data_IF_779977832034
#
_entry.id   IF_779977832034
#
_cell.length_a   1.000
_cell.length_b   1.000
_cell.length_c   1.000
_cell.angle_alpha   90.00
_cell.angle_beta   90.00
_cell.angle_gamma   90.00
#
_symmetry.space_group_name_H-M   'P 1'
#
loop_
_entity.id
_entity.type
_entity.pdbx_description
1 polymer ?
#
# COMPACT_ATOMS: atom_id res chain seq x y z
N UNK A 1 12.59 -19.97 1.40
CA UNK A 1 11.89 -19.20 0.87
C UNK A 1 10.31 -19.39 0.83
N UNK A 2 9.62 -20.58 0.04
CA UNK A 2 8.28 -20.82 0.44
C UNK A 2 8.04 -20.79 2.13
N UNK A 3 8.44 -20.54 3.40
CA UNK A 3 8.14 -20.53 4.92
C UNK A 3 8.18 -18.96 4.39
N UNK A 4 8.72 -17.98 4.24
CA UNK A 4 8.92 -16.48 4.76
C UNK A 4 7.81 -15.81 4.10
N UNK A 5 7.09 -16.56 2.99
CA UNK A 5 6.53 -15.52 1.78
C UNK A 5 4.94 -16.10 2.41
N UNK A 6 4.97 -17.32 2.82
CA UNK A 6 3.84 -17.96 3.84
C UNK A 6 3.40 -16.78 5.24
N UNK A 7 4.65 -16.66 5.76
CA UNK A 7 4.60 -15.82 6.83
C UNK A 7 3.75 -14.27 6.94
N UNK A 8 4.69 -13.82 5.82
CA UNK A 8 4.63 -12.36 5.26
C UNK A 8 2.99 -12.34 4.67
N UNK A 9 2.04 -13.52 4.43
CA UNK A 9 1.35 -13.30 3.86
C UNK A 9 0.08 -13.77 5.20
N UNK A 10 0.07 -14.13 6.02
CA UNK A 10 -0.56 -14.23 7.32
C UNK A 10 -0.53 -13.11 8.09
N UNK A 11 0.84 -12.58 8.19
CA UNK A 11 1.14 -11.07 8.80
C UNK A 11 0.33 -9.82 7.95
N UNK A 12 0.27 -9.70 7.22
CA UNK A 12 -0.41 -9.25 5.74
C UNK A 12 -1.83 -9.27 6.37
N UNK A 13 -2.20 -10.36 6.34
CA UNK A 13 -4.13 -10.65 6.89
C UNK A 13 -4.13 -10.11 7.96
N UNK A 14 -3.29 -10.72 8.73
CA UNK A 14 -3.60 -10.17 10.41
C UNK A 14 -3.61 -8.25 10.48
N UNK A 15 -2.68 -8.26 9.82
CA UNK A 15 -2.32 -5.86 9.26
C UNK A 15 -4.08 -5.69 9.24
N UNK A 16 -4.39 -5.98 7.68
CA UNK A 16 -5.61 -5.96 7.43
C UNK A 16 -6.78 -5.92 7.87
N UNK A 17 -6.71 -7.00 8.65
CA UNK A 17 -8.31 -7.71 9.43
C UNK A 17 -8.28 -6.20 10.58
N UNK A 18 -7.16 -5.71 11.33
CA UNK A 18 -7.59 -4.69 12.40
C UNK A 18 -7.92 -3.35 11.18
N UNK A 19 -8.00 -3.17 10.23
CA UNK A 19 -8.19 -1.80 9.67
C UNK A 19 -10.31 -1.47 10.07
N UNK A 20 -9.98 -0.29 9.81
CA UNK A 20 -11.50 -0.08 10.65
C UNK A 20 -12.70 -0.06 9.49
N UNK A 21 -13.23 -0.86 9.81
CA UNK A 21 -14.58 -0.82 9.22
C UNK A 21 -15.19 0.33 9.55
N UNK A 22 -15.98 1.18 8.77
CA UNK A 22 -16.21 2.31 8.77
C UNK A 22 -18.01 2.14 8.62
N UNK A 23 -18.43 0.75 7.95
CA UNK A 23 -19.82 0.20 7.56
C UNK A 23 -20.46 0.20 9.12
N UNK A 24 -22.17 0.70 8.44
CA UNK A 24 -22.64 0.04 9.78
C UNK A 24 -22.69 -1.31 10.14
N UNK A 25 -22.95 -2.13 10.97
CA UNK A 25 -23.05 -3.36 11.45
C UNK A 25 -24.58 -3.74 10.63
N UNK A 26 -24.25 -5.36 10.28
CA UNK A 26 -25.29 -5.73 9.22
C UNK A 26 -25.27 -6.83 9.32
N UNK A 27 -26.25 -7.57 9.01
CA UNK A 27 -26.35 -9.53 8.72
C UNK A 27 -25.96 -9.55 7.35
N UNK A 28 -26.37 -8.59 6.09
CA UNK A 28 -25.72 -8.16 5.24
C UNK A 28 -24.63 -8.09 4.48
N UNK A 29 -23.77 -7.57 5.23
CA UNK A 29 -22.16 -7.73 5.56
C UNK A 29 -21.27 -8.92 4.93
N UNK A 30 -21.25 -8.95 3.33
CA UNK A 30 -20.92 -9.93 3.02
C UNK A 30 -19.06 -10.18 3.07
N UNK A 31 -18.81 -8.83 3.08
CA UNK A 31 -17.20 -8.56 2.60
C UNK A 31 -16.63 -8.13 3.94
N UNK A 32 -15.45 -9.06 4.41
CA UNK A 32 -14.50 -8.34 5.71
C UNK A 32 -13.10 -7.40 5.13
N UNK A 33 -13.22 -6.71 6.54
CA UNK A 33 -12.23 -5.56 5.63
C UNK A 33 -10.64 -6.49 5.20
N UNK A 34 -10.34 -6.91 5.90
CA UNK A 34 -9.23 -8.09 5.37
C UNK A 34 -9.16 -8.72 4.10
N UNK A 35 -10.47 -9.19 3.31
CA UNK A 35 -10.82 -9.84 2.26
C UNK A 35 -10.36 -8.44 0.94
N UNK A 36 -11.21 -7.74 1.66
CA UNK A 36 -11.25 -5.88 0.62
C UNK A 36 -9.15 -5.89 0.36
N UNK A 37 -8.79 -6.00 1.47
CA UNK A 37 -7.38 -5.32 1.17
C UNK A 37 -6.41 -6.66 0.56
N UNK A 38 -6.57 -7.81 0.89
CA UNK A 38 -5.89 -8.83 0.61
C UNK A 38 -6.48 -8.99 -1.34
N UNK A 39 -7.60 -8.68 -1.48
CA UNK A 39 -8.26 -8.76 -2.99
C UNK A 39 -7.13 -7.64 -3.32
N UNK A 40 -7.04 -6.13 -2.87
CA UNK A 40 -6.60 -5.48 -3.52
C UNK A 40 -4.74 -5.64 -3.48
N UNK A 41 -4.00 -6.18 -2.69
CA UNK A 41 -2.86 -6.22 -2.76
C UNK A 41 -2.34 -7.38 -3.73
N UNK A 42 -3.47 -8.41 -3.96
CA UNK A 42 -3.09 -9.77 -4.71
C UNK A 42 -3.21 -9.47 -6.16
N UNK A 43 -3.96 -8.20 -6.62
CA UNK A 43 -3.68 -7.58 -7.94
C UNK A 43 -1.78 -7.37 -8.48
N UNK A 44 -1.51 -6.85 -7.00
CA UNK A 44 0.16 -6.87 -7.45
C UNK A 44 0.75 -7.80 -7.10
N UNK A 45 0.87 -8.73 -6.06
CA UNK A 45 1.65 -10.24 -5.99
C UNK A 45 1.51 -10.68 -7.07
N UNK A 46 0.07 -10.97 -7.69
CA UNK A 46 -0.13 -11.79 -8.92
C UNK A 46 -0.07 -10.79 -10.18
N UNK A 47 0.60 -9.33 -10.21
CA UNK A 47 1.24 -8.83 -11.22
C UNK A 47 0.30 -8.47 -12.44
N UNK A 48 -1.23 -8.72 -12.32
CA UNK A 48 -2.01 -8.41 -13.20
C UNK A 48 -2.20 -7.53 -13.74
N UNK A 49 -2.53 -6.92 -14.98
CA UNK A 49 -2.36 -5.55 -15.19
C UNK A 49 -3.76 -4.62 -14.99
N UNK A 50 -4.31 -4.98 -14.20
CA UNK A 50 -6.03 -4.16 -13.77
C UNK A 50 -6.38 -4.80 -13.01
N UNK A 51 -7.03 -4.34 -11.96
CA UNK A 51 -8.24 -5.34 -11.40
C UNK A 51 -9.42 -6.04 -11.99
N UNK A 52 -10.07 -5.64 -13.00
CA UNK A 52 -10.58 -6.43 -13.80
C UNK A 52 -10.26 -7.46 -14.06
N UNK A 53 -8.65 -7.34 -15.13
CA UNK A 53 -8.20 -8.72 -15.55
C UNK A 53 -7.93 -9.70 -14.17
N UNK A 54 -8.00 -9.23 -13.52
CA UNK A 54 -7.33 -10.14 -12.12
C UNK A 54 -9.32 -11.26 -11.60
N UNK A 55 -9.78 -9.88 -11.74
CA UNK A 55 -11.36 -10.69 -11.37
C UNK A 55 -11.49 -11.58 -12.88
N UNK A 56 -11.31 -11.09 -13.71
CA UNK A 56 -11.70 -12.48 -14.86
C UNK A 56 -10.76 -13.19 -14.39
N UNK A 57 -9.34 -13.59 -14.27
CA UNK A 57 -8.50 -14.66 -14.06
C UNK A 57 -9.34 -15.75 -12.66
N UNK A 58 -9.58 -15.04 -12.04
CA UNK A 58 -9.97 -15.70 -11.10
C UNK A 58 -11.39 -16.20 -11.51
N UNK A 59 -12.19 -15.83 -12.01
CA UNK A 59 -13.53 -16.48 -12.20
C UNK A 59 -12.94 -17.88 -13.02
N UNK A 60 -12.60 -17.62 -13.86
CA UNK A 60 -11.98 -18.71 -14.77
C UNK A 60 -10.92 -19.97 -14.02
N UNK A 61 -11.26 -19.46 -12.89
CA UNK A 61 -10.91 -20.87 -12.12
C UNK A 61 -9.29 -21.56 -12.20
N UNK A 62 -8.78 -20.99 -13.01
CA UNK A 62 -6.99 -21.29 -13.01
C UNK A 62 -6.86 -20.77 -12.04
N UNK A 63 -6.33 -19.52 -11.38
CA UNK A 63 -5.89 -18.65 -10.36
C UNK A 63 -6.78 -18.95 -8.82
N UNK A 64 -7.70 -19.75 -8.77
CA UNK A 64 -8.85 -20.02 -7.41
C UNK A 64 -7.90 -20.18 -6.56
N UNK A 65 -7.29 -21.75 -6.90
CA UNK A 65 -6.10 -22.36 -5.89
C UNK A 65 -5.22 -21.67 -5.52
N UNK A 66 -4.50 -20.98 -6.36
CA UNK A 66 -3.70 -20.21 -5.64
C UNK A 66 -3.97 -18.81 -4.65
N UNK A 67 -5.12 -18.20 -5.07
CA UNK A 67 -5.77 -17.30 -4.10
C UNK A 67 -6.28 -17.93 -2.82
N UNK A 68 -6.69 -19.18 -2.89
CA UNK A 68 -7.26 -19.97 -1.50
C UNK A 68 -5.73 -20.70 -0.44
N UNK A 69 -4.66 -21.09 -1.15
CA UNK A 69 -3.45 -21.33 -0.93
C UNK A 69 -2.57 -20.46 -0.44
N UNK A 70 -2.43 -19.05 -1.14
CA UNK A 70 -1.23 -18.13 -0.69
C UNK A 70 -2.22 -17.00 0.07
N UNK A 71 -3.12 -16.55 -0.31
CA UNK A 71 -3.72 -15.73 0.42
C UNK A 71 -4.53 -15.77 1.41
N UNK A 72 -4.85 -17.21 1.88
CA UNK A 72 -5.96 -17.97 2.72
C UNK A 72 -7.35 -16.91 2.46
N UNK A 73 -8.10 -16.65 1.44
CA UNK A 73 -9.61 -15.79 1.83
C UNK A 73 -9.79 -17.04 0.25
N UNK A 74 -11.44 -16.87 0.72
CA UNK A 74 -12.24 -17.63 -0.08
C UNK A 74 -13.21 -16.82 -0.52
N UNK A 75 -13.28 -16.25 -0.46
CA UNK A 75 -14.03 -14.16 -1.54
C UNK A 75 -13.51 -13.15 -1.47
N UNK A 76 -13.68 -13.14 -2.93
CA UNK A 76 -13.26 -11.63 -3.21
C UNK A 76 -14.13 -10.87 -3.50
N UNK A 77 -13.98 -9.83 -3.22
CA UNK A 77 -14.70 -8.72 -3.60
C UNK A 77 -14.57 -7.98 -5.04
N UNK A 78 -15.68 -7.65 -5.13
CA UNK A 78 -15.28 -7.42 -6.80
C UNK A 78 -14.62 -5.57 -7.06
N UNK A 79 -13.81 -5.21 -7.63
CA UNK A 79 -13.22 -4.00 -8.19
C UNK A 79 -13.92 -2.67 -7.16
N UNK A 80 -15.19 -2.73 -8.12
CA UNK A 80 -16.02 -1.48 -6.86
C UNK A 80 -16.24 -1.95 -5.39
N UNK A 81 -16.16 -2.96 -4.76
CA UNK A 81 -16.27 -3.34 -3.41
C UNK A 81 -15.37 -3.33 -2.95
N UNK A 82 -13.87 -3.18 -3.33
CA UNK A 82 -12.62 -3.17 -2.97
C UNK A 82 -13.16 -1.88 -2.55
N UNK A 83 -12.59 -0.72 -3.63
CA UNK A 83 -12.83 0.22 -3.51
C UNK A 83 -13.96 1.28 -2.35
N UNK A 84 -14.91 0.66 -2.87
CA UNK A 84 -15.95 1.34 -1.63
C UNK A 84 -15.61 1.00 0.18
N UNK A 85 -14.76 -0.31 0.09
CA UNK A 85 -14.46 -0.25 1.51
C UNK A 85 -13.21 0.16 1.72
N UNK A 86 -12.34 0.31 1.01
CA UNK A 86 -11.15 0.54 1.34
C UNK A 86 -11.20 2.49 1.17
N UNK A 87 -11.72 3.07 0.44
CA UNK A 87 -11.88 4.84 0.01
C UNK A 87 -12.20 5.67 1.26
N UNK A 88 -12.41 4.54 2.54
CA UNK A 88 -12.30 5.54 4.13
C UNK A 88 -11.36 4.75 4.97
N UNK A 89 -10.54 4.05 4.39
CA UNK A 89 -9.34 3.39 5.32
C UNK A 89 -8.39 4.91 5.38
N UNK A 90 -8.05 5.40 6.17
CA UNK A 90 -6.80 6.24 6.57
C UNK A 90 -5.19 5.84 6.29
N UNK A 91 -4.52 6.17 5.51
CA UNK A 91 -3.36 6.01 5.04
C UNK A 91 -2.15 5.34 6.45
N UNK A 92 -2.34 5.61 7.06
CA UNK A 92 -2.05 5.67 8.79
C UNK A 92 -2.51 4.36 9.21
N UNK A 93 -3.80 4.08 8.86
CA UNK A 93 -4.40 2.66 8.99
C UNK A 93 -3.69 1.49 8.34
N UNK A 94 -2.47 1.69 7.11
CA UNK A 94 -2.04 0.79 6.86
C UNK A 94 -0.63 0.44 7.09
N UNK A 95 0.51 1.54 7.57
CA UNK A 95 1.57 1.77 8.67
C UNK A 95 1.68 0.31 9.40
N UNK A 96 1.11 -0.15 9.91
CA UNK A 96 1.19 -1.67 10.54
C UNK A 96 1.76 -2.47 9.70
N UNK A 97 0.79 -2.46 7.91
CA UNK A 97 1.49 -3.75 7.63
C UNK A 97 2.89 -3.34 7.03
N UNK A 98 3.54 -2.60 6.78
CA UNK A 98 4.76 -1.86 6.59
C UNK A 98 5.81 -2.57 7.75
N UNK A 99 5.39 -1.89 8.94
CA UNK A 99 6.41 -2.26 10.30
C UNK A 99 6.09 -3.73 10.41
N UNK A 100 5.33 -4.45 10.92
CA UNK A 100 4.90 -5.77 10.62
C UNK A 100 5.91 -6.62 9.99
N UNK A 101 5.44 -6.47 8.23
CA UNK A 101 6.54 -7.16 7.51
C UNK A 101 7.98 -7.30 7.37
N UNK A 102 8.40 -5.51 7.92
CA UNK A 102 10.04 -5.80 8.16
C UNK A 102 10.48 -5.98 9.48
N UNK A 103 9.30 -6.33 10.20
CA UNK A 103 10.10 -6.78 11.66
C UNK A 103 9.97 -8.51 11.22
N UNK A 104 9.38 -8.89 10.75
CA UNK A 104 9.43 -10.21 10.05
C UNK A 104 10.61 -10.89 9.55
N UNK A 105 10.77 -9.82 8.27
CA UNK A 105 12.15 -10.23 7.67
C UNK A 105 13.30 -10.10 8.35
N UNK A 106 12.84 -9.33 9.73
CA UNK A 106 14.53 -9.05 10.08
C UNK A 106 14.39 -10.64 10.81
N UNK A 107 13.41 -10.87 11.54
CA UNK A 107 13.78 -12.10 12.46
C UNK A 107 13.55 -13.61 11.67
N UNK A 108 13.49 -13.44 10.26
CA UNK A 108 13.86 -14.15 9.61
C UNK A 108 15.48 -14.11 8.79
N UNK A 109 16.41 -13.27 9.24
CA UNK A 109 17.22 -12.47 8.41
C UNK A 109 17.40 -11.73 7.42
N UNK A 110 16.57 -11.76 7.03
CA UNK A 110 15.88 -11.06 5.37
C UNK A 110 17.11 -9.72 5.35
N UNK A 111 16.98 -9.27 6.38
CA UNK A 111 17.49 -8.02 6.44
C UNK A 111 19.42 -8.03 6.04
N UNK A 112 19.91 -9.15 6.35
CA UNK A 112 21.37 -9.00 6.62
C UNK A 112 22.21 -8.97 5.33
N UNK A 113 21.66 -9.30 4.16
CA UNK A 113 22.31 -8.76 3.15
C UNK A 113 21.86 -7.62 2.53
N UNK A 114 21.45 -6.56 3.54
CA UNK A 114 21.11 -5.04 2.89
C UNK A 114 21.66 -4.02 3.90
N UNK A 115 22.57 -4.44 5.22
CA UNK A 115 23.53 -4.32 6.09
C UNK A 115 24.67 -3.71 4.72
N UNK A 116 25.11 -2.31 5.37
CA UNK A 116 26.00 -1.79 4.52
C UNK A 116 27.19 -1.41 5.42
N UNK A 117 27.25 -0.31 6.60
CA UNK A 117 28.45 0.18 6.87
C UNK A 117 28.26 -0.10 8.31
N UNK A 118 29.01 -0.51 9.24
CA UNK A 118 28.59 -0.51 10.60
C UNK A 118 26.81 -1.42 10.98
N UNK A 119 26.21 -2.18 10.46
CA UNK A 119 25.20 -2.47 10.59
C UNK A 119 24.12 -1.21 10.26
N UNK A 120 24.11 -0.54 9.62
CA UNK A 120 23.37 0.52 8.94
C UNK A 120 22.98 0.13 7.51
N UNK A 121 22.15 0.35 7.45
CA UNK A 121 21.03 0.71 5.91
C UNK A 121 20.95 1.67 5.35
N UNK A 122 21.52 1.63 4.12
CA UNK A 122 21.33 2.23 2.60
C UNK A 122 19.69 2.61 2.69
N UNK A 123 19.34 4.49 2.82
CA UNK A 123 17.83 4.85 2.56
C UNK A 123 17.85 5.22 1.28
N UNK A 124 17.04 4.75 0.17
CA UNK A 124 16.89 5.77 -1.06
C UNK A 124 15.46 6.61 -0.69
N UNK A 125 15.46 7.55 -0.70
CA UNK A 125 14.22 8.43 -0.42
C UNK A 125 13.76 9.15 -2.12
N UNK A 126 12.93 9.08 -2.20
CA UNK A 126 12.18 9.49 -3.77
C UNK A 126 10.58 9.82 -3.56
N UNK A 127 10.36 10.77 -4.21
CA UNK A 127 9.10 11.74 -4.56
C UNK A 127 8.28 11.27 -5.68
N UNK A 128 7.06 10.66 -5.27
CA UNK A 128 6.10 10.45 -6.60
C UNK A 128 4.93 10.83 -6.26
N UNK A 129 4.63 11.56 -7.62
CA UNK A 129 3.16 12.39 -7.77
C UNK A 129 2.54 11.08 -8.26
N UNK A 130 1.51 10.43 -7.72
CA UNK A 130 0.66 9.21 -7.90
C UNK A 130 -0.68 9.40 -9.11
N UNK A 131 -0.98 11.21 -8.42
CA UNK A 131 -2.15 11.34 -9.05
C UNK A 131 -2.37 12.70 -9.53
N UNK A 132 -2.93 12.78 -10.64
CA UNK A 132 -3.13 14.70 -11.28
C UNK A 132 -4.31 14.75 -11.92
N UNK A 133 -4.87 15.93 -11.72
CA UNK A 133 -6.23 16.07 -12.35
C UNK A 133 -6.27 17.62 -12.51
N UNK A 134 -7.09 18.17 -13.88
CA UNK A 134 -7.64 19.79 -13.25
C UNK A 134 -9.07 19.71 -13.13
N UNK A 135 -9.46 18.80 -12.94
CA UNK A 135 -10.82 18.79 -13.03
C UNK A 135 -11.36 17.90 -11.68
N UNK A 136 -11.31 16.55 -11.57
CA UNK A 136 -11.11 15.92 -9.93
C UNK A 136 -10.02 16.53 -8.91
N UNK A 137 -10.67 16.65 -7.93
CA UNK A 137 -9.87 17.14 -6.64
C UNK A 137 -10.58 17.11 -5.18
N UNK A 138 -9.74 16.80 -4.50
CA UNK A 138 -10.51 16.43 -2.79
C UNK A 138 -9.44 17.93 -1.87
N UNK A 139 -9.77 18.02 -1.08
CA UNK A 139 -9.36 18.75 0.42
C UNK A 139 -8.00 18.63 0.26
N UNK A 140 -7.67 17.18 0.18
CA UNK A 140 -5.77 16.98 0.46
C UNK A 140 -4.92 16.87 -0.57
N UNK A 141 -5.58 17.74 -2.02
CA UNK A 141 -5.05 18.06 -3.14
C UNK A 141 -3.65 19.06 -2.86
N UNK A 142 -2.64 18.93 -3.11
CA UNK A 142 -1.52 19.98 -3.36
C UNK A 142 -1.92 20.48 -5.10
N UNK A 143 -1.97 22.03 -4.72
CA UNK A 143 -2.62 22.56 -5.74
C UNK A 143 -1.18 23.59 -6.53
N UNK A 144 -1.04 23.11 -7.86
CA UNK A 144 0.10 23.80 -8.78
C UNK A 144 -0.99 25.05 -9.98
N UNK A 145 -0.15 25.59 -9.91
CA UNK A 145 -1.00 27.12 -11.29
C UNK A 145 -0.04 27.40 -12.09
N UNK A 146 -0.23 27.07 -13.30
CA UNK A 146 0.72 27.29 -14.29
C UNK A 146 -0.16 28.11 -15.55
N UNK A 147 0.03 29.13 -15.82
CA UNK A 147 -0.38 30.05 -16.58
C UNK A 147 -1.84 30.52 -16.60
N UNK A 148 -2.48 30.45 -15.23
CA UNK A 148 -3.65 30.54 -15.32
C UNK A 148 -4.41 28.98 -14.87
N UNK A 149 -3.91 27.87 -15.18
CA UNK A 149 -4.84 26.60 -14.73
C UNK A 149 -4.01 26.45 -13.96
N UNK A 150 -5.34 25.62 -12.48
CA UNK A 150 -5.15 25.23 -11.51
C UNK A 150 -5.03 23.22 -12.04
N UNK A 151 -3.96 22.40 -11.31
CA UNK A 151 -3.49 21.55 -10.93
C UNK A 151 -3.68 20.57 -9.96
N UNK A 152 -4.44 19.88 -10.10
CA UNK A 152 -4.50 19.23 -8.38
C UNK A 152 -4.11 17.73 -8.43
N UNK A 153 -3.05 17.36 -7.27
CA UNK A 153 -2.28 16.66 -7.25
C UNK A 153 -2.07 15.74 -6.08
N UNK A 154 -1.76 14.84 -5.85
CA UNK A 154 -1.34 14.11 -4.42
C UNK A 154 0.14 13.02 -5.21
N UNK A 155 1.47 13.44 -3.69
CA UNK A 155 2.24 13.01 -3.93
C UNK A 155 2.71 12.21 -2.83
N UNK A 156 3.47 11.19 -2.80
CA UNK A 156 3.88 10.08 -1.53
C UNK A 156 5.34 10.65 -1.46
N UNK A 157 6.27 10.80 -0.31
CA UNK A 157 7.64 10.37 -0.01
C UNK A 157 7.81 8.89 0.01
N UNK A 158 8.45 8.24 -0.73
CA UNK A 158 8.85 6.67 -0.64
C UNK A 158 10.50 6.56 -0.22
N UNK A 159 10.47 6.01 0.99
CA UNK A 159 11.55 5.13 2.06
C UNK A 159 12.02 3.90 1.35
N UNK A 160 13.08 3.96 1.11
CA UNK A 160 13.07 2.12 0.68
C UNK A 160 14.27 1.97 0.87
N UNK A 161 15.07 0.68 1.96
CA UNK A 161 15.82 0.28 1.86
C UNK A 161 16.35 -0.80 0.48
N UNK A 162 17.57 -0.04 0.33
CA UNK A 162 18.51 -0.87 -1.07
C UNK A 162 19.49 -1.14 -1.12
N UNK A 163 20.30 -2.05 -1.61
CA UNK A 163 22.02 -2.57 -1.73
C UNK A 163 22.43 -2.05 -2.47
N UNK A 164 23.96 -2.08 -2.83
CA UNK A 164 24.67 -1.74 -4.17
C UNK A 164 24.30 -3.05 -5.02
N UNK A 165 24.90 -4.19 -3.95
CA UNK A 165 25.26 -5.40 -4.58
C UNK A 165 23.99 -6.56 -5.27
N UNK A 166 22.36 -6.08 -4.53
CA UNK A 166 21.28 -6.83 -5.16
C UNK A 166 20.21 -5.66 -5.59
N UNK A 167 19.56 -6.33 -6.83
CA UNK A 167 18.46 -5.67 -7.04
C UNK A 167 16.55 -5.56 -6.14
N UNK A 168 16.99 -5.87 -5.27
CA UNK A 168 15.88 -6.09 -4.12
C UNK A 168 15.75 -5.07 -3.64
N UNK A 169 14.73 -4.54 -3.11
CA UNK A 169 14.24 -3.31 -2.33
C UNK A 169 13.30 -3.35 -1.49
N UNK A 170 13.52 -2.75 -0.29
CA UNK A 170 12.30 -3.22 1.03
C UNK A 170 11.43 -1.50 1.10
N UNK A 171 10.51 -1.30 1.04
CA UNK A 171 9.34 -0.52 1.08
C UNK A 171 9.79 -0.13 2.42
N UNK A 172 9.88 0.99 2.80
CA UNK A 172 9.67 1.58 4.44
C UNK A 172 7.99 1.97 4.43
N UNK A 173 7.06 2.62 5.40
CA UNK A 173 6.09 3.29 5.59
C UNK A 173 6.08 4.58 4.96
N UNK A 174 5.32 4.68 3.67
CA UNK A 174 5.34 5.99 3.16
C UNK A 174 4.40 7.59 3.58
N UNK A 175 5.33 8.40 3.40
CA UNK A 175 4.79 9.61 3.58
C UNK A 175 4.20 10.32 2.60
N UNK A 176 3.00 10.44 2.98
CA UNK A 176 1.89 11.29 2.34
C UNK A 176 1.87 12.75 2.11
N UNK A 177 2.38 13.39 1.15
CA UNK A 177 2.76 15.32 1.22
C UNK A 177 0.78 15.32 1.23
N UNK A 178 0.64 16.58 2.43
CA UNK A 178 -0.86 16.74 2.12
C UNK A 178 -0.43 18.20 2.52
N UNK A 179 -1.65 18.85 2.13
CA UNK A 179 -1.31 20.43 1.88
C UNK A 179 -1.71 20.95 3.68
N UNK A 180 -0.95 20.81 4.33
CA UNK A 180 -1.26 21.61 5.34
C UNK A 180 -1.54 21.26 6.32
N UNK A 181 -0.22 21.95 7.72
CA UNK A 181 -0.59 21.80 8.75
C UNK A 181 -0.59 23.19 9.42
N UNK A 182 -1.55 23.84 8.65
CA UNK A 182 -1.30 25.18 9.19
C UNK A 182 -0.67 26.10 9.11
N UNK A 183 0.20 25.91 7.99
CA UNK A 183 1.34 26.76 7.50
C UNK A 183 0.84 27.37 6.26
N UNK A 184 1.67 28.93 5.85
CA UNK A 184 1.26 29.39 4.79
C UNK A 184 1.72 28.80 3.25
N UNK A 185 2.48 27.92 3.77
CA UNK A 185 3.33 27.37 2.17
C UNK A 185 2.91 25.57 2.58
N UNK A 186 2.54 25.57 0.98
CA UNK A 186 2.18 24.16 0.86
C UNK A 186 3.33 22.95 1.28
N UNK A 187 3.06 21.98 2.09
CA UNK A 187 3.75 21.13 2.40
C UNK A 187 4.43 20.51 0.64
N UNK A 188 5.85 20.03 1.16
CA UNK A 188 6.29 19.59 -0.28
C UNK A 188 7.61 18.12 0.71
N UNK A 189 8.25 17.50 -0.66
CA UNK A 189 8.97 16.55 0.09
C UNK A 189 10.35 16.78 1.24
N UNK A 190 10.49 17.65 0.97
CA UNK A 190 11.49 18.07 1.82
C UNK A 190 11.05 18.37 3.18
N UNK A 191 9.72 18.64 3.66
CA UNK A 191 8.49 18.86 4.88
C UNK A 191 8.31 17.27 5.27
N UNK A 192 7.97 16.54 4.33
CA UNK A 192 7.50 15.39 4.58
C UNK A 192 8.64 14.47 4.75
N UNK A 193 10.19 14.49 4.29
CA UNK A 193 11.14 13.63 5.02
C UNK A 193 11.88 13.81 6.34
N UNK A 194 10.80 15.04 6.81
CA UNK A 194 11.41 15.39 8.16
C UNK A 194 10.46 14.75 9.51
N UNK A 195 9.39 14.39 8.94
CA UNK A 195 8.53 13.14 9.61
C UNK A 195 8.57 12.13 9.36
#
# INVERSE_FOLDING_TARGET
>A
MPKVLEKLMIEAKESLSELKDNRKPSRATKYKMEEAGIGALSVFIMQDPSFLSHQERLAKGSSQHNFNGLFKCENIPSANQIRNLLDRTKTEECAPLYHNGLSLLEAEGGLAQFEFIDGGYLIALDGMEYYSSKALHCENCTIKNHKGVATYSHSVLCATIVSSDIKEAIPLVPEFVSPQDGHDKQDCENTACKR
#
